data_IF_444384518642
#
_entry.id   IF_444384518642
#
_cell.length_a   1.000
_cell.length_b   1.000
_cell.length_c   1.000
_cell.angle_alpha   90.00
_cell.angle_beta   90.00
_cell.angle_gamma   90.00
#
_symmetry.space_group_name_H-M   'P 1'
#
loop_
_entity.id
_entity.type
_entity.pdbx_description
1 polymer ?
#
# COMPACT_ATOMS: atom_id res chain seq x y z
N UNK A 1 5.60 -29.74 35.85
CA UNK A 1 5.55 -28.07 35.94
C UNK A 1 5.95 -27.12 35.53
N UNK A 2 7.31 -27.30 35.12
CA UNK A 2 8.27 -26.48 34.40
C UNK A 2 7.98 -25.76 33.13
N UNK A 3 7.02 -26.16 32.22
CA UNK A 3 6.22 -25.71 31.07
C UNK A 3 5.80 -24.47 30.92
N UNK A 4 4.84 -24.24 31.65
CA UNK A 4 3.94 -23.18 32.21
C UNK A 4 4.75 -22.25 32.21
N UNK A 5 5.91 -22.05 33.04
CA UNK A 5 6.92 -20.75 33.45
C UNK A 5 7.91 -20.03 32.65
N UNK A 6 8.35 -21.17 31.35
CA UNK A 6 9.28 -20.48 30.22
C UNK A 6 8.27 -19.63 28.75
N UNK A 7 6.67 -20.08 29.43
CA UNK A 7 5.88 -19.27 28.30
C UNK A 7 5.67 -18.06 28.90
N UNK A 8 5.20 -18.04 30.58
CA UNK A 8 5.41 -16.80 31.02
C UNK A 8 6.31 -15.63 31.12
N UNK A 9 7.46 -15.87 31.16
CA UNK A 9 8.73 -15.56 30.75
C UNK A 9 9.06 -14.97 29.54
N UNK A 10 8.52 -15.65 28.48
CA UNK A 10 8.81 -15.46 26.91
C UNK A 10 7.70 -13.63 26.83
N UNK A 11 6.44 -14.20 27.56
CA UNK A 11 5.33 -13.06 27.44
C UNK A 11 5.95 -11.91 27.88
N UNK A 12 6.28 -12.22 28.92
CA UNK A 12 7.01 -10.74 30.26
C UNK A 12 8.42 -10.18 29.32
N UNK A 13 8.76 -10.74 28.58
CA UNK A 13 10.33 -10.40 27.93
C UNK A 13 10.07 -9.67 26.62
N UNK A 14 8.93 -10.08 25.81
CA UNK A 14 8.10 -9.36 24.40
C UNK A 14 7.58 -8.20 25.02
N UNK A 15 7.18 -7.86 26.35
CA UNK A 15 6.57 -6.44 27.10
C UNK A 15 7.41 -5.64 27.13
N UNK A 16 8.94 -5.94 27.33
CA UNK A 16 10.09 -5.38 28.08
C UNK A 16 10.77 -4.08 27.08
N UNK A 17 10.61 -4.71 25.95
CA UNK A 17 11.05 -4.14 24.55
C UNK A 17 10.95 -2.47 24.61
N UNK A 18 11.61 -0.85 24.71
CA UNK A 18 11.07 0.15 24.85
C UNK A 18 10.48 0.98 23.75
N UNK A 19 9.30 0.88 23.07
CA UNK A 19 8.70 1.33 21.89
C UNK A 19 9.44 2.87 21.57
N UNK A 20 10.43 3.00 20.47
CA UNK A 20 10.68 4.31 20.42
C UNK A 20 10.05 4.35 18.82
N UNK A 21 9.07 5.47 19.19
CA UNK A 21 8.31 5.81 18.38
C UNK A 21 8.72 7.47 17.25
N UNK A 22 9.45 6.45 16.24
CA UNK A 22 9.74 7.28 14.79
C UNK A 22 8.39 7.17 14.01
N UNK A 23 7.79 8.61 13.79
CA UNK A 23 6.41 8.21 12.78
C UNK A 23 6.28 9.03 11.84
N UNK A 24 7.32 8.31 10.66
CA UNK A 24 7.42 8.42 9.39
C UNK A 24 7.25 7.11 8.79
N UNK A 25 5.87 7.15 8.23
CA UNK A 25 5.36 5.29 7.45
C UNK A 25 4.84 6.44 6.28
N UNK A 26 5.11 5.56 5.40
CA UNK A 26 4.07 5.71 3.64
C UNK A 26 2.84 5.64 3.98
N UNK A 27 2.10 6.29 3.43
CA UNK A 27 0.95 6.32 3.31
C UNK A 27 0.28 4.82 2.84
N UNK A 28 -0.46 3.61 3.69
CA UNK A 28 -0.71 2.72 3.44
C UNK A 28 -1.78 2.55 2.95
N UNK A 29 -2.53 2.10 1.91
CA UNK A 29 -4.00 2.36 1.37
C UNK A 29 -4.80 1.45 2.36
N UNK A 30 -6.15 1.23 2.41
CA UNK A 30 -6.93 0.56 3.60
C UNK A 30 -7.12 -0.70 2.44
N UNK A 31 -7.33 -0.70 0.71
CA UNK A 31 -8.12 -1.77 -0.31
C UNK A 31 -6.85 -2.10 -1.19
N UNK A 32 -5.45 -2.22 -0.21
CA UNK A 32 -4.35 -2.35 -1.02
C UNK A 32 -4.45 -4.11 -1.60
N UNK A 33 -5.59 -4.91 -1.09
CA UNK A 33 -5.64 -6.17 -1.14
C UNK A 33 -6.39 -6.55 -2.86
N UNK A 34 -6.77 -4.95 -3.15
CA UNK A 34 -7.81 -5.04 -4.53
C UNK A 34 -6.87 -3.99 -5.79
N UNK A 35 -5.17 -4.06 -5.17
CA UNK A 35 -4.52 -3.37 -6.25
C UNK A 35 -3.00 -3.73 -5.59
N UNK A 36 -2.62 -4.80 -5.56
CA UNK A 36 -1.48 -5.52 -4.98
C UNK A 36 -0.52 -4.99 -6.55
N UNK A 37 -0.42 -4.18 -6.97
CA UNK A 37 0.56 -3.33 -7.60
C UNK A 37 1.46 -2.41 -7.03
N UNK A 38 -0.02 -1.88 -5.86
CA UNK A 38 0.89 -0.71 -4.74
C UNK A 38 1.69 -1.18 -4.05
N UNK A 39 2.08 -2.32 -3.71
CA UNK A 39 2.81 -2.87 -2.38
C UNK A 39 4.13 -3.72 -3.31
N UNK A 40 3.73 -4.36 -4.31
CA UNK A 40 4.49 -5.42 -4.90
C UNK A 40 4.62 -5.40 -5.94
N UNK A 41 5.94 -4.97 -7.26
CA UNK A 41 6.31 -4.84 -8.35
C UNK A 41 5.90 -5.75 -9.62
N UNK A 42 6.02 -7.34 -8.40
CA UNK A 42 5.97 -8.67 -9.70
C UNK A 42 3.80 -8.59 -10.17
N UNK A 43 3.71 -7.76 -9.52
CA UNK A 43 2.04 -7.89 -10.00
C UNK A 43 1.92 -7.31 -11.04
N UNK A 44 2.57 -6.40 -11.92
CA UNK A 44 2.18 -6.14 -13.01
C UNK A 44 2.02 -6.96 -14.14
N UNK A 45 1.02 -6.68 -14.92
CA UNK A 45 0.48 -7.41 -15.65
C UNK A 45 -0.24 -8.94 -14.85
N UNK A 46 -0.43 -9.23 -14.23
CA UNK A 46 -0.83 -10.35 -13.45
C UNK A 46 -2.44 -10.81 -14.22
N UNK A 47 -3.11 -10.07 -14.21
CA UNK A 47 -4.50 -10.10 -14.81
C UNK A 47 -4.68 -10.24 -16.13
N UNK A 48 -4.08 -10.48 -17.21
CA UNK A 48 -4.51 -10.59 -18.61
C UNK A 48 -5.20 -9.70 -18.38
N UNK A 49 -5.20 -8.47 -18.35
CA UNK A 49 -6.51 -7.79 -18.81
C UNK A 49 -4.96 -6.28 -18.70
N UNK A 50 -5.77 -5.32 -19.26
CA UNK A 50 -5.55 -3.80 -18.83
C UNK A 50 -6.04 -3.29 -17.83
N UNK A 51 -5.31 -3.28 -16.64
CA UNK A 51 -5.80 -2.64 -16.03
C UNK A 51 -5.93 -0.96 -15.35
N UNK A 52 -7.11 -0.43 -14.84
CA UNK A 52 -6.31 1.29 -14.09
C UNK A 52 -7.68 0.90 -12.98
N UNK A 53 -6.05 1.71 -12.11
CA UNK A 53 -7.10 2.12 -11.16
C UNK A 53 -6.65 3.21 -10.36
N UNK A 54 -7.87 3.58 -9.71
CA UNK A 54 -7.70 5.28 -9.12
C UNK A 54 -7.91 5.44 -7.73
N UNK A 55 -7.53 5.63 -6.67
CA UNK A 55 -7.79 5.74 -5.28
C UNK A 55 -7.97 7.34 -5.04
N UNK A 56 -8.61 7.66 -4.02
CA UNK A 56 -8.34 8.96 -3.20
C UNK A 56 -9.02 8.57 -1.56
N UNK A 57 -7.56 8.72 -0.93
CA UNK A 57 -7.38 8.20 0.71
C UNK A 57 -7.62 9.64 1.19
N UNK A 58 -8.50 10.29 2.41
CA UNK A 58 -8.36 11.73 2.75
C UNK A 58 -8.38 10.95 5.01
N UNK A 59 -7.04 10.96 5.04
CA UNK A 59 -6.93 10.53 6.41
C UNK A 59 -7.60 11.45 7.74
N UNK A 60 -7.69 10.83 8.83
CA UNK A 60 -7.87 12.03 9.98
C UNK A 60 -8.91 12.86 9.77
N UNK A 61 -9.85 12.75 8.93
CA UNK A 61 -11.43 13.78 8.82
C UNK A 61 -11.66 14.52 10.02
N UNK A 62 -11.21 15.78 9.43
CA UNK A 62 -11.93 16.71 10.61
C UNK A 62 -10.22 17.27 11.34
N UNK A 63 -9.39 16.68 11.14
CA UNK A 63 -8.07 17.60 11.36
C UNK A 63 -7.57 18.53 9.97
N UNK A 64 -7.04 19.79 10.05
CA UNK A 64 -6.35 20.56 8.90
C UNK A 64 -5.37 20.55 8.92
N UNK A 65 -4.87 20.47 7.54
CA UNK A 65 -3.60 19.74 7.09
C UNK A 65 -3.32 18.40 7.44
N UNK A 66 -4.61 17.60 7.53
CA UNK A 66 -4.37 15.96 7.37
C UNK A 66 -4.24 15.20 5.92
N UNK A 67 -3.61 13.81 6.20
CA UNK A 67 -2.99 13.60 5.32
C UNK A 67 -4.30 13.02 4.23
N UNK A 68 -3.78 13.66 2.46
CA UNK A 68 -4.75 13.16 1.42
C UNK A 68 -3.85 12.80 0.47
N UNK A 69 -3.68 11.69 -0.20
CA UNK A 69 -3.44 10.50 -0.83
C UNK A 69 -4.36 10.48 -2.21
N UNK A 70 -3.68 10.93 -3.57
CA UNK A 70 -4.56 10.62 -4.84
C UNK A 70 -3.13 9.48 -5.10
N UNK A 71 -4.09 8.72 -6.00
CA UNK A 71 -2.91 7.72 -6.87
C UNK A 71 -4.02 7.10 -7.81
N UNK A 72 -3.52 7.16 -9.36
CA UNK A 72 -4.04 6.51 -9.98
C UNK A 72 -2.43 5.91 -10.96
N UNK A 73 -3.34 4.06 -10.87
CA UNK A 73 -2.24 3.43 -11.47
C UNK A 73 -2.39 2.64 -13.15
N UNK A 74 -1.67 1.72 -13.73
CA UNK A 74 -2.52 0.90 -14.76
C UNK A 74 -1.71 -0.11 -15.05
N UNK A 75 -1.61 -1.21 -15.49
CA UNK A 75 -0.88 -2.35 -15.33
C UNK A 75 -1.34 -3.04 -16.71
N UNK A 76 -0.48 -3.93 -17.72
CA UNK A 76 -1.17 -4.89 -18.50
C UNK A 76 0.21 -6.12 -18.56
N UNK A 77 -0.17 -7.01 -19.68
CA UNK A 77 0.90 -8.08 -19.89
C UNK A 77 1.19 -7.27 -21.65
N UNK A 78 2.42 -7.90 -21.75
CA UNK A 78 2.75 -6.99 -22.89
C UNK A 78 2.82 -8.66 -23.95
N UNK A 79 1.51 -8.26 -24.45
CA UNK A 79 1.21 -9.66 -25.54
C UNK A 79 0.84 -10.71 -25.14
N UNK A 80 1.51 -11.46 -26.14
CA UNK A 80 1.46 -13.20 -25.31
C UNK A 80 3.13 -13.50 -24.84
N UNK A 81 3.52 -12.39 -24.41
CA UNK A 81 5.01 -13.22 -23.66
C UNK A 81 4.44 -13.07 -22.49
N UNK A 82 6.04 -13.50 -21.44
CA UNK A 82 5.69 -14.11 -20.19
C UNK A 82 6.07 -12.31 -19.03
N UNK A 83 5.88 -11.41 -19.88
CA UNK A 83 6.23 -9.87 -19.27
C UNK A 83 4.84 -9.27 -18.87
N UNK A 84 4.90 -8.38 -17.81
CA UNK A 84 4.12 -7.45 -17.94
C UNK A 84 4.75 -5.97 -17.45
N UNK A 85 3.94 -4.69 -17.39
CA UNK A 85 4.16 -3.74 -17.01
C UNK A 85 2.82 -2.36 -16.63
N UNK A 86 3.82 -1.72 -15.63
CA UNK A 86 2.93 -1.24 -14.84
C UNK A 86 3.43 0.11 -15.07
N UNK A 87 2.32 1.58 -14.36
CA UNK A 87 2.54 2.69 -13.98
C UNK A 87 1.73 3.19 -12.85
N UNK A 88 2.33 3.99 -11.57
CA UNK A 88 1.84 4.49 -10.78
C UNK A 88 2.37 6.03 -10.81
N UNK A 89 0.89 6.58 -10.43
CA UNK A 89 1.57 7.90 -10.38
C UNK A 89 0.54 8.43 -8.65
N UNK A 90 1.47 9.12 -7.75
CA UNK A 90 0.85 9.52 -6.56
C UNK A 90 0.87 11.03 -6.66
N UNK A 91 -0.06 11.73 -5.70
CA UNK A 91 -0.14 12.71 -5.08
C UNK A 91 -0.67 12.90 -3.97
N UNK A 92 0.29 13.20 -3.36
CA UNK A 92 0.32 12.75 -1.45
C UNK A 92 1.00 14.33 -0.79
N UNK A 93 -0.18 14.55 -0.42
CA UNK A 93 -0.48 16.14 0.56
C UNK A 93 -0.42 15.48 1.79
N UNK A 94 0.53 16.08 3.24
CA UNK A 94 0.66 16.07 4.50
C UNK A 94 1.06 17.25 5.06
N UNK A 95 -0.13 18.49 5.56
CA UNK A 95 0.09 19.73 6.53
C UNK A 95 1.09 20.23 4.82
N UNK A 96 2.17 21.16 5.46
CA UNK A 96 2.87 21.97 4.38
C UNK A 96 3.63 21.11 3.18
N UNK A 97 4.07 19.37 3.45
CA UNK A 97 4.50 18.65 2.89
C UNK A 97 3.35 18.46 1.43
N UNK A 98 4.17 18.16 0.13
CA UNK A 98 3.71 17.58 -0.97
C UNK A 98 4.14 17.05 -1.55
N UNK A 99 4.36 15.71 -2.05
CA UNK A 99 4.86 14.27 -2.56
C UNK A 99 4.57 14.18 -3.89
N UNK A 100 4.81 14.50 -4.91
CA UNK A 100 4.44 13.78 -6.57
C UNK A 100 5.34 12.74 -6.81
N UNK A 101 4.95 10.90 -6.78
CA UNK A 101 5.94 10.25 -7.58
C UNK A 101 5.11 10.30 -8.72
N UNK A 102 6.47 9.29 -9.49
CA UNK A 102 6.04 8.21 -10.48
C UNK A 102 6.80 7.14 -10.32
N UNK A 103 6.26 5.80 -10.75
CA UNK A 103 6.86 4.76 -10.59
C UNK A 103 6.50 3.79 -11.85
N UNK A 104 7.83 3.42 -12.74
CA UNK A 104 7.42 2.48 -13.40
C UNK A 104 7.74 0.69 -12.98
N UNK A 105 6.96 0.16 -13.26
CA UNK A 105 7.15 -1.44 -12.90
C UNK A 105 7.17 -2.56 -14.24
N UNK A 106 8.12 -3.16 -13.93
CA UNK A 106 8.24 -4.53 -14.84
C UNK A 106 8.39 -5.72 -14.49
N UNK A 107 7.21 -6.77 -14.60
CA UNK A 107 8.06 -8.09 -14.22
C UNK A 107 8.07 -9.55 -15.16
N UNK A 108 8.70 -10.10 -14.64
CA UNK A 108 8.26 -11.49 -15.59
C UNK A 108 7.81 -12.54 -14.76
N UNK A 109 6.90 -13.59 -15.83
CA UNK A 109 6.30 -14.50 -15.22
C UNK A 109 6.73 -15.78 -15.35
N UNK A 110 6.89 -17.17 -14.59
CA UNK A 110 7.28 -18.29 -14.59
C UNK A 110 5.79 -19.37 -14.49
N UNK A 111 5.49 -19.28 -15.77
CA UNK A 111 4.36 -20.32 -15.68
C UNK A 111 4.48 -22.19 -15.65
N UNK A 112 3.97 -22.56 -14.52
CA UNK A 112 4.01 -23.94 -14.34
C UNK A 112 2.51 -24.45 -14.07
N UNK A 113 1.81 -25.99 -14.03
CA UNK A 113 0.96 -26.49 -14.68
C UNK A 113 -0.03 -26.03 -13.43
N UNK A 114 0.15 -25.58 -12.33
CA UNK A 114 -1.05 -25.47 -11.49
C UNK A 114 -0.35 -24.48 -10.38
N UNK A 115 0.78 -23.64 -10.62
CA UNK A 115 1.37 -22.52 -9.96
C UNK A 115 2.45 -21.54 -11.40
N UNK A 116 2.00 -20.16 -10.55
CA UNK A 116 3.14 -19.23 -11.23
C UNK A 116 4.26 -18.65 -10.34
N UNK A 117 4.84 -18.33 -10.55
CA UNK A 117 5.96 -17.29 -9.96
C UNK A 117 6.71 -16.28 -10.69
N UNK A 118 6.22 -15.13 -10.13
CA UNK A 118 6.43 -13.47 -11.05
C UNK A 118 7.88 -13.06 -9.93
N UNK A 119 8.64 -12.29 -10.65
CA UNK A 119 9.75 -11.75 -10.32
C UNK A 119 9.37 -10.38 -11.27
N UNK A 120 9.95 -9.19 -10.04
CA UNK A 120 9.69 -7.44 -10.48
C UNK A 120 10.19 -6.70 -10.50
N UNK A 121 10.44 -5.71 -10.80
CA UNK A 121 11.31 -4.12 -11.06
C UNK A 121 10.59 -3.32 -10.59
N UNK A 122 11.03 -2.54 -10.33
CA UNK A 122 10.65 -1.36 -10.00
C UNK A 122 11.35 -0.21 -10.25
N UNK A 123 11.65 1.14 -10.99
CA UNK A 123 11.96 2.57 -10.58
C UNK A 123 11.02 3.29 -10.49
N UNK A 124 11.60 4.79 -10.02
CA UNK A 124 10.59 5.74 -10.18
C UNK A 124 11.22 7.22 -9.50
N UNK A 125 10.54 8.15 -9.17
CA UNK A 125 11.10 9.34 -9.09
C UNK A 125 10.31 9.94 -8.14
N UNK A 126 10.69 10.62 -7.13
CA UNK A 126 9.56 11.15 -5.93
C UNK A 126 9.89 12.94 -5.85
N UNK A 127 9.22 13.29 -6.03
CA UNK A 127 9.25 15.05 -5.91
C UNK A 127 8.82 15.26 -4.53
N UNK A 128 9.77 15.78 -3.49
CA UNK A 128 9.07 16.36 -2.37
C UNK A 128 9.19 17.59 -1.94
N UNK A 129 7.92 18.61 -1.82
CA UNK A 129 8.13 19.94 -1.48
C UNK A 129 7.77 20.35 -0.07
N UNK A 130 8.59 21.23 0.37
CA UNK A 130 7.86 21.42 2.45
C UNK A 130 7.74 22.92 2.10
N UNK A 131 6.60 23.53 1.69
CA UNK A 131 6.46 24.95 1.72
C UNK A 131 6.45 25.66 3.26
N UNK A 132 7.62 25.78 4.01
CA UNK A 132 7.52 26.57 5.58
C UNK A 132 6.57 28.34 5.86
N UNK A 133 6.20 28.80 4.63
CA UNK A 133 5.98 30.07 4.09
C UNK A 133 4.16 29.69 4.81
N UNK A 134 3.76 28.56 4.59
CA UNK A 134 2.42 28.28 5.37
C UNK A 134 2.33 27.99 6.85
N UNK A 135 3.81 28.27 7.57
CA UNK A 135 3.75 27.88 9.01
C UNK A 135 3.79 29.44 10.06
N UNK A 136 3.09 29.43 10.54
CA UNK A 136 3.36 30.37 11.79
C UNK A 136 4.47 30.20 12.60
N UNK A 137 5.27 31.06 11.92
CA UNK A 137 6.78 30.62 12.74
C UNK A 137 6.82 31.66 14.24
N UNK A 138 7.49 31.31 15.56
CA UNK A 138 7.04 32.02 16.15
C UNK A 138 8.77 33.13 16.61
N UNK A 139 9.17 32.56 15.89
CA UNK A 139 10.42 33.50 15.45
C UNK A 139 10.62 33.73 14.20
N UNK A 140 10.49 34.69 13.80
CA UNK A 140 10.35 35.31 12.65
C UNK A 140 12.23 35.67 12.77
N UNK A 141 13.18 35.20 11.20
CA UNK A 141 14.43 35.44 10.62
C UNK A 141 15.53 33.72 11.15
N UNK A 142 14.43 32.79 11.55
CA UNK A 142 15.07 31.55 11.95
C UNK A 142 15.62 30.98 9.76
N UNK A 143 17.10 31.08 10.04
CA UNK A 143 17.40 30.43 8.32
C UNK A 143 17.04 29.37 8.53
N UNK A 144 16.03 28.38 9.16
CA UNK A 144 15.83 27.32 9.04
C UNK A 144 14.56 27.39 8.03
N UNK A 145 13.80 28.29 8.21
CA UNK A 145 12.63 28.41 7.41
C UNK A 145 12.09 29.46 6.60
N UNK A 146 13.64 29.57 6.17
CA UNK A 146 13.73 31.09 4.84
C UNK A 146 13.66 30.77 3.75
N UNK A 147 14.17 29.39 2.80
CA UNK A 147 13.69 28.61 1.86
C UNK A 147 12.91 27.64 1.68
N UNK A 148 11.76 27.33 0.74
CA UNK A 148 10.71 26.41 0.98
C UNK A 148 12.31 24.76 0.69
N UNK A 149 12.00 23.65 0.51
CA UNK A 149 12.63 22.53 0.49
C UNK A 149 12.06 21.92 -1.03
N UNK A 150 13.23 21.49 -1.62
CA UNK A 150 12.77 20.50 -2.72
C UNK A 150 13.36 19.63 -3.31
N UNK A 151 12.99 18.73 -3.26
CA UNK A 151 14.00 17.30 -3.16
C UNK A 151 13.57 16.62 -4.05
N UNK A 152 14.34 16.36 -5.12
CA UNK A 152 13.85 14.83 -6.29
C UNK A 152 14.88 13.53 -5.65
N UNK A 153 13.98 12.52 -5.50
CA UNK A 153 14.64 11.60 -5.45
C UNK A 153 14.31 10.36 -6.37
N UNK A 154 15.20 9.56 -6.75
CA UNK A 154 15.21 8.10 -7.35
C UNK A 154 14.76 6.99 -6.53
N UNK A 155 13.96 6.30 -6.67
CA UNK A 155 13.50 4.93 -6.18
C UNK A 155 13.91 3.87 -7.10
N UNK A 156 14.02 2.61 -6.29
CA UNK A 156 14.60 1.21 -7.05
C UNK A 156 13.96 0.28 -6.26
N UNK A 157 13.34 -1.03 -6.86
CA UNK A 157 12.78 -1.94 -5.81
C UNK A 157 12.25 -2.72 -6.94
N UNK A 158 12.28 -4.20 -5.84
CA UNK A 158 12.00 -5.37 -6.13
C UNK A 158 11.23 -6.23 -5.81
N UNK A 159 10.45 -7.05 -6.29
CA UNK A 159 9.50 -8.23 -5.39
C UNK A 159 9.33 -9.24 -6.46
N UNK A 160 8.80 -10.35 -5.48
CA UNK A 160 8.37 -11.75 -6.04
C UNK A 160 6.64 -11.94 -5.52
N UNK A 161 6.35 -12.58 -6.23
CA UNK A 161 5.11 -12.96 -6.20
C UNK A 161 4.67 -13.94 -6.75
N UNK A 162 4.11 -15.11 -6.21
CA UNK A 162 3.55 -16.61 -6.40
C UNK A 162 2.65 -16.58 -6.21
N UNK A 163 1.20 -17.43 -7.26
CA UNK A 163 0.17 -17.64 -7.05
C UNK A 163 -0.03 -19.10 -7.53
N UNK A 164 -1.38 -19.83 -7.11
CA UNK A 164 -2.19 -20.70 -7.46
C UNK A 164 -3.48 -20.78 -7.48
N UNK A 165 -4.43 -21.59 -8.14
CA UNK A 165 -5.33 -21.01 -7.89
C UNK A 165 -6.44 -20.58 -7.22
N UNK A 166 -6.02 -20.89 -5.68
CA UNK A 166 -6.56 -20.22 -4.74
C UNK A 166 -5.79 -19.62 -3.44
N UNK A 167 -4.61 -19.88 -4.10
CA UNK A 167 -3.42 -19.27 -2.88
C UNK A 167 -2.59 -18.64 -3.70
N UNK A 168 -2.28 -17.08 -2.65
CA UNK A 168 -0.82 -16.38 -3.49
C UNK A 168 0.07 -15.91 -2.23
N UNK A 169 1.07 -15.83 -2.41
CA UNK A 169 1.71 -15.06 -1.70
C UNK A 169 3.09 -13.98 -2.03
N UNK A 170 3.08 -12.67 -1.95
CA UNK A 170 4.44 -11.86 -2.39
C UNK A 170 5.25 -11.84 -1.27
N UNK A 171 6.22 -11.16 -1.78
CA UNK A 171 7.40 -10.25 -1.05
C UNK A 171 8.21 -9.27 -1.57
N UNK A 172 8.00 -8.46 -1.20
CA UNK A 172 8.67 -7.29 -1.79
C UNK A 172 9.22 -6.37 -1.24
N UNK A 173 10.08 -4.78 -1.74
CA UNK A 173 10.40 -3.82 -0.94
C UNK A 173 10.52 -2.82 -2.23
N UNK A 174 9.72 -2.19 -2.42
CA UNK A 174 9.20 -1.35 -4.01
C UNK A 174 10.70 -0.42 -3.58
N UNK A 175 11.05 0.10 -2.29
CA UNK A 175 11.80 1.40 -1.98
C UNK A 175 12.75 0.88 -1.45
N UNK A 176 13.52 0.03 -2.38
CA UNK A 176 15.22 -0.71 -2.05
C UNK A 176 15.96 0.04 -1.46
N UNK A 177 16.23 1.19 -2.37
CA UNK A 177 17.34 1.97 -2.71
C UNK A 177 16.86 3.17 -3.32
N UNK A 178 17.26 4.04 -2.44
CA UNK A 178 16.84 5.97 -2.43
C UNK A 178 18.31 6.99 -2.65
N UNK A 179 17.90 7.26 -3.93
CA UNK A 179 19.40 7.97 -4.87
C UNK A 179 18.89 9.89 -4.83
N UNK A 180 19.55 11.08 -3.99
CA UNK A 180 18.45 12.34 -4.06
C UNK A 180 19.30 12.67 -5.45
N UNK A 181 18.55 12.94 -6.26
CA UNK A 181 18.47 13.64 -7.92
C UNK A 181 19.05 14.90 -7.79
N UNK A 182 18.12 15.58 -6.97
CA UNK A 182 18.73 17.30 -6.28
C UNK A 182 18.37 17.13 -4.91
N UNK A 183 18.80 18.14 -4.52
CA UNK A 183 18.87 19.04 -3.45
C UNK A 183 19.08 20.11 -3.37
N UNK A 184 18.06 21.43 -2.37
CA UNK A 184 17.94 22.42 -2.76
C UNK A 184 19.10 23.42 -2.02
N UNK A 185 19.37 22.90 -0.74
CA UNK A 185 20.88 22.97 -0.57
C UNK A 185 21.67 22.18 0.76
N UNK A 186 22.62 22.14 0.43
CA UNK A 186 23.21 21.01 1.25
C UNK A 186 22.95 21.14 2.85
N UNK A 187 23.06 22.86 3.58
CA UNK A 187 22.92 22.78 4.66
C UNK A 187 21.45 22.27 5.48
N UNK A 188 20.54 22.19 4.54
CA UNK A 188 19.15 22.46 4.88
C UNK A 188 19.32 20.53 4.47
N UNK A 189 19.80 19.57 3.68
CA UNK A 189 19.88 18.58 3.59
C UNK A 189 19.05 17.33 4.80
N UNK A 190 19.95 17.81 6.11
CA UNK A 190 20.04 16.71 7.39
C UNK A 190 18.56 17.24 7.76
N UNK A 191 17.54 17.81 7.09
CA UNK A 191 16.26 17.86 7.45
C UNK A 191 15.38 17.51 6.67
N UNK A 192 16.25 16.97 5.49
CA UNK A 192 14.88 16.17 4.35
C UNK A 192 14.36 14.77 5.31
N UNK A 193 13.31 14.50 4.82
CA UNK A 193 12.60 13.34 5.17
C UNK A 193 13.48 12.59 4.52
N UNK A 194 14.10 11.37 5.17
CA UNK A 194 14.76 9.96 5.28
C UNK A 194 13.31 8.99 5.09
N UNK A 195 13.37 8.53 4.22
CA UNK A 195 12.09 7.35 4.19
C UNK A 195 13.18 5.99 3.92
N UNK A 196 12.84 5.56 5.26
CA UNK A 196 13.62 4.13 5.42
C UNK A 196 13.16 2.81 4.17
N UNK A 197 12.99 1.43 3.75
CA UNK A 197 12.96 0.82 2.83
C UNK A 197 12.25 -0.29 3.64
N UNK A 198 10.90 0.30 3.01
CA UNK A 198 9.76 -0.61 3.52
C UNK A 198 9.54 -2.23 2.79
N UNK A 199 9.69 -3.16 3.73
CA UNK A 199 9.42 -4.72 3.31
C UNK A 199 8.14 -5.04 3.46
N UNK A 200 7.41 -5.39 2.20
CA UNK A 200 5.88 -6.38 2.60
C UNK A 200 6.22 -7.71 2.22
N UNK A 201 5.33 -8.73 3.14
CA UNK A 201 5.16 -9.75 2.85
C UNK A 201 3.36 -9.92 2.97
N UNK A 202 2.76 -10.57 2.09
CA UNK A 202 1.60 -10.66 1.76
C UNK A 202 0.95 -12.13 1.66
N UNK A 203 -0.12 -12.53 1.99
CA UNK A 203 -0.55 -13.92 1.43
C UNK A 203 -1.84 -13.74 1.82
N UNK A 204 -2.75 -14.48 1.21
CA UNK A 204 -4.12 -14.45 1.30
C UNK A 204 -4.46 -15.99 0.35
N UNK A 205 -5.62 -17.07 0.77
CA UNK A 205 -6.43 -17.77 0.53
C UNK A 205 -8.12 -17.56 -0.29
N UNK A 206 -8.00 -18.27 -1.04
CA UNK A 206 -10.02 -18.28 -1.40
C UNK A 206 -10.67 -19.61 -1.17
N UNK A 207 -11.20 -19.44 -0.42
CA UNK A 207 -12.19 -20.36 0.65
C UNK A 207 -13.72 -20.54 -0.60
N UNK A 208 -13.94 -21.43 -0.96
CA UNK A 208 -15.40 -21.60 -1.84
C UNK A 208 -16.00 -22.19 -0.50
N UNK A 209 -17.58 -21.28 -0.20
CA UNK A 209 -18.10 -21.17 0.70
C UNK A 209 -19.16 -22.04 0.17
N UNK A 210 -19.85 -22.34 -0.86
CA UNK A 210 -20.66 -22.59 -1.87
C UNK A 210 -20.51 -21.51 -3.04
N UNK A 211 -21.77 -22.22 -3.96
CA UNK A 211 -21.89 -21.18 -5.50
C UNK A 211 -22.39 -19.88 -5.21
N UNK A 212 -22.34 -19.44 -4.84
CA UNK A 212 -22.66 -17.63 -4.31
C UNK A 212 -21.62 -16.75 -3.52
N UNK A 213 -20.68 -17.74 -2.65
CA UNK A 213 -19.89 -16.94 -1.84
C UNK A 213 -18.65 -17.12 -1.76
N UNK A 214 -17.63 -16.86 -1.29
CA UNK A 214 -16.31 -17.15 -1.77
C UNK A 214 -15.61 -16.40 -0.72
N UNK A 215 -15.38 -16.89 0.44
CA UNK A 215 -13.93 -16.26 1.55
C UNK A 215 -13.03 -16.04 1.40
N UNK A 216 -12.32 -14.73 1.48
CA UNK A 216 -10.93 -14.30 1.30
C UNK A 216 -9.83 -13.85 1.98
N UNK A 217 -9.75 -15.09 3.55
CA UNK A 217 -8.74 -14.66 4.20
C UNK A 217 -7.47 -14.02 3.39
N UNK A 218 -6.66 -12.75 4.17
CA UNK A 218 -5.74 -12.61 3.97
C UNK A 218 -5.11 -11.67 5.16
N UNK A 219 -3.42 -11.27 4.87
CA UNK A 219 -2.67 -11.03 5.68
C UNK A 219 -1.76 -9.72 4.80
N UNK A 220 -1.33 -8.90 5.31
CA UNK A 220 0.61 -8.11 5.16
C UNK A 220 0.79 -7.68 6.32
N UNK A 221 2.67 -8.29 6.27
CA UNK A 221 2.94 -7.94 7.56
C UNK A 221 4.18 -6.74 6.52
N UNK A 222 4.28 -5.73 7.44
CA UNK A 222 5.65 -4.53 6.90
C UNK A 222 6.14 -4.13 8.18
N UNK A 223 7.54 -4.46 7.73
CA UNK A 223 8.75 -4.34 8.19
C UNK A 223 9.18 -2.81 7.70
N UNK A 224 9.44 -2.41 8.71
CA UNK A 224 10.67 -0.90 8.18
C UNK A 224 11.82 -1.10 9.60
N UNK A 225 12.98 -0.55 9.21
CA UNK A 225 14.13 -1.16 10.01
C UNK A 225 13.95 0.61 11.23
N UNK A 226 14.20 -0.21 12.09
CA UNK A 226 14.23 0.43 13.78
C UNK A 226 13.09 0.40 13.86
N UNK A 227 11.94 -0.21 13.33
CA UNK A 227 10.10 0.09 13.36
C UNK A 227 10.00 -1.27 13.82
N UNK A 228 8.90 -1.25 15.03
CA UNK A 228 8.15 -2.82 15.47
C UNK A 228 7.48 -3.25 13.87
N UNK A 229 7.70 -4.62 13.93
CA UNK A 229 6.94 -5.36 12.61
C UNK A 229 5.33 -5.02 13.18
N UNK A 230 4.46 -4.54 11.71
CA UNK A 230 3.13 -4.28 11.51
C UNK A 230 2.21 -5.19 11.06
N UNK A 231 1.36 -5.34 11.11
CA UNK A 231 0.83 -6.24 10.50
C UNK A 231 -0.96 -5.84 10.02
N UNK A 232 -1.35 -6.36 8.62
CA UNK A 232 -3.00 -5.95 8.86
C UNK A 232 -3.47 -7.89 8.72
N UNK A 233 -4.55 -8.18 9.04
CA UNK A 233 -4.98 -9.44 9.36
C UNK A 233 -6.86 -8.93 8.40
N UNK A 234 -6.37 -9.65 7.11
CA UNK A 234 -8.48 -9.13 6.69
C UNK A 234 -9.31 -10.34 6.30
N UNK A 235 -10.48 -10.23 6.13
CA UNK A 235 -11.26 -10.80 5.67
C UNK A 235 -12.17 -10.11 4.44
N UNK A 236 -12.65 -10.98 3.38
CA UNK A 236 -13.61 -10.53 2.10
C UNK A 236 -14.55 -11.76 2.18
N UNK A 237 -15.50 -11.29 1.88
CA UNK A 237 -16.73 -12.32 1.81
C UNK A 237 -17.00 -11.51 0.39
N UNK A 238 -17.23 -12.44 -1.02
CA UNK A 238 -17.70 -12.22 -2.26
C UNK A 238 -18.48 -12.82 -2.10
N UNK A 239 -19.91 -11.98 -3.07
CA UNK A 239 -20.86 -12.57 -3.51
C UNK A 239 -21.54 -12.63 -4.84
N UNK A 240 -21.38 -13.64 -5.47
CA UNK A 240 -21.50 -13.86 -6.66
C UNK A 240 -20.89 -13.10 -8.17
N UNK A 241 -19.39 -12.55 -7.42
CA UNK A 241 -18.76 -11.21 -8.22
C UNK A 241 -19.14 -9.89 -8.22
N UNK A 242 -20.42 -9.94 -7.89
CA UNK A 242 -21.24 -8.47 -8.13
C UNK A 242 -20.89 -7.77 -6.60
N UNK A 243 -20.65 -8.09 -6.02
CA UNK A 243 -20.11 -7.07 -4.51
C UNK A 243 -19.25 -7.96 -3.66
N UNK A 244 -17.97 -7.45 -2.78
CA UNK A 244 -17.91 -7.88 -1.39
C UNK A 244 -18.04 -7.10 -0.63
N UNK A 245 -18.18 -7.42 0.50
CA UNK A 245 -17.50 -6.84 1.96
C UNK A 245 -16.76 -7.51 3.08
N UNK A 246 -16.05 -6.73 4.09
CA UNK A 246 -14.59 -7.26 4.03
C UNK A 246 -14.53 -6.39 5.23
N UNK A 247 -13.66 -7.14 6.59
CA UNK A 247 -13.22 -5.94 7.39
C UNK A 247 -11.88 -6.29 7.41
N UNK A 248 -11.04 -5.47 7.72
CA UNK A 248 -9.33 -5.72 8.35
C UNK A 248 -8.91 -4.93 9.55
N UNK A 249 -8.34 -5.77 10.40
CA UNK A 249 -7.86 -5.05 11.57
C UNK A 249 -6.33 -4.52 11.14
N UNK A 250 -6.32 -3.57 11.31
CA UNK A 250 -4.67 -2.71 11.26
C UNK A 250 -3.87 -2.73 12.85
N UNK A 251 -2.62 -3.90 13.28
CA UNK A 251 -2.18 -3.60 14.31
C UNK A 251 -2.11 -2.14 14.96
N UNK A 252 -2.68 -1.67 16.31
CA UNK A 252 -2.08 -0.37 16.91
C UNK A 252 -2.99 0.62 16.61
N UNK A 253 -3.45 0.77 15.07
CA UNK A 253 -3.78 1.76 14.50
C UNK A 253 -5.49 1.93 14.12
N UNK A 254 -6.00 0.69 13.52
CA UNK A 254 -7.43 1.04 12.89
C UNK A 254 -7.89 -0.26 12.64
N UNK A 255 -9.56 -0.32 12.88
CA UNK A 255 -10.52 -1.34 12.37
C UNK A 255 -10.90 -0.77 11.06
N UNK A 256 -11.10 -1.64 10.11
CA UNK A 256 -11.54 -1.40 8.47
C UNK A 256 -12.49 -2.19 7.98
N UNK A 257 -13.93 -1.28 7.44
CA UNK A 257 -15.03 -2.03 6.95
C UNK A 257 -14.31 -1.94 5.43
N UNK A 258 -14.62 -2.33 4.62
CA UNK A 258 -14.26 -2.56 2.98
C UNK A 258 -15.76 -2.78 2.46
N UNK A 259 -15.94 -2.13 1.63
CA UNK A 259 -17.43 -2.18 0.51
C UNK A 259 -16.84 -2.19 -0.64
N UNK A 260 -17.23 -3.69 -1.60
CA UNK A 260 -16.81 -3.38 -3.10
C UNK A 260 -18.30 -3.80 -4.10
N UNK A 261 -18.38 -2.73 -4.92
CA UNK A 261 -18.98 -3.05 -5.94
C UNK A 261 -18.90 -2.85 -7.49
N UNK A 262 -19.38 -4.37 -8.16
CA UNK A 262 -19.37 -4.55 -9.78
C UNK A 262 -20.18 -3.28 -9.86
N UNK A 263 -19.98 -1.88 -11.06
CA UNK A 263 -20.90 -1.12 -11.72
C UNK A 263 -21.52 -1.62 -12.96
N UNK A 264 -20.65 -1.99 -13.32
CA UNK A 264 -20.31 -2.84 -14.99
C UNK A 264 -19.69 -3.67 -15.06
N UNK A 265 -19.55 -4.84 -15.89
CA UNK A 265 -18.62 -5.90 -16.12
C UNK A 265 -17.44 -5.68 -16.07
N UNK A 266 -16.79 -4.47 -16.39
CA UNK A 266 -15.71 -3.89 -16.19
C UNK A 266 -15.31 -2.43 -15.30
N UNK A 267 -16.21 -2.43 -14.56
CA UNK A 267 -15.76 -0.98 -13.71
C UNK A 267 -16.31 -1.46 -12.40
N UNK A 268 -15.62 -1.30 -11.17
CA UNK A 268 -15.77 -1.68 -10.08
C UNK A 268 -15.42 -0.48 -9.00
N UNK A 269 -16.47 -0.16 -8.46
CA UNK A 269 -16.12 0.89 -6.74
C UNK A 269 -15.89 0.13 -5.62
N UNK A 270 -14.77 0.73 -4.96
CA UNK A 270 -14.92 0.27 -3.38
C UNK A 270 -14.75 1.28 -2.33
N UNK A 271 -15.22 1.25 -1.78
CA UNK A 271 -14.99 2.14 -0.37
C UNK A 271 -14.64 1.66 0.93
N UNK A 272 -13.55 2.06 1.70
CA UNK A 272 -12.87 1.67 2.67
C UNK A 272 -12.65 3.15 4.04
N UNK A 273 -13.24 2.46 5.20
CA UNK A 273 -13.63 3.07 6.36
C UNK A 273 -13.01 2.85 7.56
N UNK A 274 -11.81 3.52 7.87
CA UNK A 274 -11.22 3.43 8.51
C UNK A 274 -11.39 3.87 9.89
N UNK A 275 -11.90 2.60 11.01
CA UNK A 275 -12.26 2.90 12.57
C UNK A 275 -10.90 3.32 13.24
N UNK A 276 -10.32 4.33 13.76
CA UNK A 276 -8.83 4.65 14.33
C UNK A 276 -8.80 3.99 15.98
N UNK A 277 -8.25 3.61 16.47
CA UNK A 277 -8.02 2.95 17.19
C UNK A 277 -6.98 3.14 18.61
N UNK A 278 -6.72 4.10 18.13
CA UNK A 278 -5.64 4.56 18.95
C UNK A 278 -6.16 6.43 19.22
N UNK A 279 -4.91 6.81 20.48
CA UNK A 279 -5.38 7.83 21.00
C UNK A 279 -5.94 8.85 20.06
N UNK A 280 -5.51 8.85 18.72
CA UNK A 280 -5.89 10.09 17.64
C UNK A 280 -7.30 9.89 18.18
N UNK A 281 -8.09 9.19 18.01
CA UNK A 281 -9.50 8.91 18.00
C UNK A 281 -10.22 9.90 18.40
N UNK A 282 -9.54 10.34 19.71
CA UNK A 282 -10.32 11.27 20.31
C UNK A 282 -10.71 12.92 19.31
N UNK A 283 -9.20 12.81 18.21
CA UNK A 283 -9.27 14.30 17.98
C UNK A 283 -9.18 13.84 16.07
N UNK A 284 -9.00 12.34 15.95
CA UNK A 284 -9.43 12.11 14.33
C UNK A 284 -10.04 11.36 14.19
N UNK A 285 -11.88 11.76 13.41
CA UNK A 285 -12.94 10.67 13.92
C UNK A 285 -12.81 9.96 12.83
N UNK A 286 -12.07 9.44 11.38
CA UNK A 286 -11.84 8.39 10.32
C UNK A 286 -11.29 8.60 9.42
N UNK A 287 -10.96 7.65 8.78
CA UNK A 287 -10.30 8.28 7.41
C UNK A 287 -10.80 7.63 6.64
N UNK A 288 -11.36 7.90 4.94
CA UNK A 288 -12.26 6.94 4.13
C UNK A 288 -11.20 7.38 2.57
N UNK A 289 -11.47 5.74 2.04
CA UNK A 289 -10.63 5.18 1.01
C UNK A 289 -11.78 4.86 0.31
N UNK A 290 -11.81 5.81 -0.96
CA UNK A 290 -12.64 5.14 -2.31
C UNK A 290 -11.27 4.97 -3.67
N UNK A 291 -11.92 3.34 -4.04
CA UNK A 291 -11.27 2.83 -5.11
C UNK A 291 -11.85 3.03 -6.36
N UNK A 292 -11.69 3.38 -7.66
CA UNK A 292 -12.45 2.84 -8.97
C UNK A 292 -11.50 1.89 -9.31
N UNK A 293 -12.00 1.09 -9.94
CA UNK A 293 -11.10 0.14 -11.30
C UNK A 293 -11.54 -0.24 -12.35
N UNK A 294 -11.12 -0.40 -12.96
CA UNK A 294 -11.43 -0.18 -14.66
C UNK A 294 -10.47 -1.32 -15.24
N UNK A 295 -11.04 -2.29 -16.16
CA UNK A 295 -9.96 -3.23 -16.91
C UNK A 295 -10.94 -3.72 -18.07
N UNK A 296 -10.31 -3.84 -18.66
CA UNK A 296 -10.32 -4.32 -20.42
C UNK A 296 -9.92 -5.37 -20.69
N UNK A 297 -10.34 -6.44 -21.01
CA UNK A 297 -10.21 -8.12 -21.12
C UNK A 297 -9.41 -7.29 -22.64
N UNK A 298 -8.36 -8.38 -22.75
CA UNK A 298 -8.14 -8.43 -24.07
C UNK A 298 -9.05 -9.32 -25.06
N UNK A 299 -9.11 -10.47 -24.21
CA UNK A 299 -10.72 -11.29 -25.13
C UNK A 299 -11.65 -11.19 -24.10
N UNK A 300 -13.11 -10.97 -24.94
CA UNK A 300 -14.26 -11.02 -24.19
C UNK A 300 -14.86 -11.94 -22.89
N UNK A 301 -14.03 -13.54 -23.30
CA UNK A 301 -14.35 -14.25 -22.30
C UNK A 301 -13.04 -14.70 -21.80
N UNK A 302 -12.25 -13.73 -21.44
CA UNK A 302 -11.22 -14.23 -20.04
C UNK A 302 -11.08 -13.10 -19.12
N UNK A 303 -12.55 -12.79 -18.78
CA UNK A 303 -12.67 -11.63 -17.57
C UNK A 303 -12.10 -12.41 -16.06
N UNK A 304 -11.27 -12.76 -15.98
CA UNK A 304 -10.65 -13.49 -15.19
C UNK A 304 -11.35 -13.02 -13.41
N UNK A 305 -12.23 -13.73 -12.68
CA UNK A 305 -12.76 -13.31 -11.18
C UNK A 305 -12.42 -12.15 -10.46
N UNK A 306 -13.28 -11.10 -9.98
CA UNK A 306 -12.87 -10.12 -9.15
C UNK A 306 -11.83 -10.52 -7.94
N UNK A 307 -12.22 -11.81 -7.42
CA UNK A 307 -11.84 -12.26 -6.42
C UNK A 307 -10.27 -12.86 -6.36
N UNK A 308 -10.31 -13.33 -7.48
CA UNK A 308 -8.74 -13.45 -7.81
C UNK A 308 -7.19 -12.41 -7.48
N UNK A 309 -7.27 -12.31 -6.82
CA UNK A 309 -5.78 -11.89 -6.35
C UNK A 309 -5.78 -10.05 -6.89
#
# INVERSE_FOLDING_TARGET
MMKKGYLLAIIVFLNLVPFWLQAQQLPLYSQYMFNTLEINPAYAGFKQAMQFTSIYRKQFNGIKGAPQTAMISGDMPIGDTRLGIGLKLVDDRFSIIHSLGAQGSMSYRIEGDNSNIAFGLQMGALNNKTDFSELNITSPGDPVFAQNLNTLTANFGTGIFFNTDKFYAGLSVPNLVRTHLRKTDVALSEYAVKQDAHMYLNAGYLITLNDNFILKPSFLLRGVKGIPLNYDINANVFYREAMSAGVSYRQGSALVGLLDFRLIPTLRLGYAYDYNLGRLNNFAKATHEIILRYHIPFDRDELMPSYLF
#
